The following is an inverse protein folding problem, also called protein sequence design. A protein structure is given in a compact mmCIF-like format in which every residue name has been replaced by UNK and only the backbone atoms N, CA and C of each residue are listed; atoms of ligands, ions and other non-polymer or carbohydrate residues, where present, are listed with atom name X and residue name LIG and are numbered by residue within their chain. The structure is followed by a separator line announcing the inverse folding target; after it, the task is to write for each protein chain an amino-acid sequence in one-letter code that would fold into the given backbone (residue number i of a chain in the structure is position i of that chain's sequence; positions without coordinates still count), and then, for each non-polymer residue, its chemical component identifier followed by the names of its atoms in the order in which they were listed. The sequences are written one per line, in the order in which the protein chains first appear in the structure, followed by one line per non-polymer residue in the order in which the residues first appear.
data_IF_249323050143
#
_entry.id   IF_249323050143
#
_cell.length_a   1.000
_cell.length_b   1.000
_cell.length_c   1.000
_cell.angle_alpha   90.00
_cell.angle_beta   90.00
_cell.angle_gamma   90.00
#
_symmetry.space_group_name_H-M   'P 1'
#
loop_
_entity.id
_entity.type
_entity.pdbx_description
1 polymer ?
#
# COMPACT_ATOMS: atom_id res chain seq x y z
N UNK A 1 18.89 5.88 -9.82
CA UNK A 1 18.11 6.37 -8.97
C UNK A 1 17.73 7.84 -8.95
N UNK A 2 16.65 8.09 -8.58
CA UNK A 2 16.32 9.59 -9.05
C UNK A 2 16.82 10.53 -7.75
N UNK A 3 17.29 11.99 -7.94
CA UNK A 3 17.19 12.62 -6.89
C UNK A 3 16.09 13.49 -7.22
N UNK A 4 15.11 13.92 -8.14
CA UNK A 4 13.75 14.08 -7.41
C UNK A 4 13.22 13.21 -7.14
N UNK A 5 13.08 12.32 -6.76
CA UNK A 5 12.38 11.32 -6.48
C UNK A 5 12.85 10.90 -4.75
N UNK A 6 13.77 11.20 -4.69
CA UNK A 6 14.64 11.37 -3.23
C UNK A 6 14.44 12.38 -2.33
N UNK A 7 14.41 13.72 -3.10
CA UNK A 7 14.00 14.98 -2.44
C UNK A 7 12.51 14.90 -2.23
N UNK A 8 11.43 14.33 -2.98
CA UNK A 8 10.43 14.29 -2.49
C UNK A 8 10.08 13.14 -1.60
N UNK A 9 10.68 12.24 -1.47
CA UNK A 9 10.46 11.13 -0.09
C UNK A 9 10.83 11.60 1.26
N UNK A 10 11.97 12.93 1.36
CA UNK A 10 11.80 13.17 2.43
C UNK A 10 11.50 14.41 2.53
N UNK A 11 10.91 15.11 1.96
CA UNK A 11 9.57 16.06 2.03
C UNK A 11 9.03 15.55 2.84
N UNK A 12 8.09 14.32 2.02
CA UNK A 12 6.65 13.32 2.58
C UNK A 12 7.52 13.10 4.18
N UNK A 13 8.43 12.39 4.47
CA UNK A 13 8.87 12.51 5.70
C UNK A 13 8.81 13.31 6.56
N UNK A 14 9.56 14.73 5.77
CA UNK A 14 9.07 15.79 7.24
C UNK A 14 7.77 16.19 7.10
N UNK A 15 7.14 16.06 6.45
CA UNK A 15 5.61 16.76 6.07
C UNK A 15 4.56 15.61 7.12
N UNK A 16 5.03 14.53 7.36
CA UNK A 16 4.29 13.33 8.01
C UNK A 16 5.14 13.50 9.90
N UNK A 17 5.80 13.63 10.00
CA UNK A 17 6.78 14.05 10.88
C UNK A 17 6.50 15.59 11.80
N UNK A 18 5.98 17.08 10.80
CA UNK A 18 5.46 17.87 11.53
C UNK A 18 4.15 17.98 11.47
N UNK A 19 3.58 16.83 11.00
CA UNK A 19 1.82 16.66 10.92
C UNK A 19 1.03 17.54 10.20
N UNK A 20 1.62 18.37 9.11
CA UNK A 20 0.95 18.87 8.23
C UNK A 20 1.87 19.46 7.00
N UNK A 21 1.26 19.81 5.78
CA UNK A 21 1.75 20.92 4.74
C UNK A 21 0.78 21.80 4.64
N UNK A 22 2.11 22.77 3.55
CA UNK A 22 1.53 24.08 3.00
C UNK A 22 0.86 23.60 1.72
N UNK A 23 -0.40 23.55 1.37
CA UNK A 23 -1.16 23.07 -0.37
C UNK A 23 -0.60 24.18 -1.17
N UNK A 24 -1.18 24.13 -2.53
CA UNK A 24 -0.59 25.43 -3.69
C UNK A 24 -1.37 26.59 -3.02
N UNK A 25 -2.63 26.98 -2.62
CA UNK A 25 -3.20 27.81 -2.44
C UNK A 25 -2.43 28.88 -1.10
N UNK A 26 -1.68 28.18 -0.21
CA UNK A 26 -0.85 28.39 0.94
C UNK A 26 -1.51 27.92 1.90
N UNK A 27 -2.73 27.38 1.84
CA UNK A 27 -3.52 27.04 3.24
C UNK A 27 -2.72 25.83 3.72
N UNK A 28 -2.71 25.84 5.45
CA UNK A 28 -1.91 24.88 5.80
C UNK A 28 -3.36 23.84 5.98
N UNK A 29 -2.52 22.49 5.82
CA UNK A 29 -3.17 21.15 5.76
C UNK A 29 -2.42 20.24 6.77
N UNK A 30 -3.37 19.77 8.10
CA UNK A 30 -2.78 19.09 9.10
C UNK A 30 -4.09 18.08 8.76
N UNK A 31 -2.65 16.92 8.78
CA UNK A 31 -2.66 15.29 9.08
C UNK A 31 -2.50 14.50 10.08
N UNK A 32 -2.18 15.03 11.14
CA UNK A 32 -0.99 14.93 12.33
C UNK A 32 -2.25 13.48 12.81
N UNK A 33 -3.15 13.89 13.57
CA UNK A 33 -4.50 13.37 13.77
C UNK A 33 -4.43 12.08 13.01
N UNK A 34 -5.01 11.85 11.70
CA UNK A 34 -4.97 10.94 10.55
C UNK A 34 -3.81 9.85 10.57
N UNK A 35 -2.37 10.77 10.36
CA UNK A 35 -0.99 9.72 10.71
C UNK A 35 -1.52 8.55 12.18
N UNK A 36 -1.63 9.32 13.87
CA UNK A 36 -1.90 8.60 14.09
C UNK A 36 -2.56 7.90 14.19
N UNK A 37 -3.95 7.61 14.20
CA UNK A 37 -5.10 6.71 13.56
C UNK A 37 -4.61 5.73 12.70
N UNK A 38 -3.82 5.97 11.39
CA UNK A 38 -3.60 4.81 10.91
C UNK A 38 -2.52 4.10 10.79
N UNK A 39 -1.20 5.02 11.77
CA UNK A 39 -0.51 3.78 12.78
C UNK A 39 -0.85 2.92 13.29
N UNK A 40 -1.69 3.79 14.34
CA UNK A 40 -2.49 3.03 15.13
C UNK A 40 -3.42 1.67 14.98
N UNK A 41 -4.01 1.80 13.85
CA UNK A 41 -4.62 0.96 12.84
C UNK A 41 -4.23 -0.33 12.31
N UNK A 42 -2.98 0.03 12.64
CA UNK A 42 -2.22 -0.94 11.30
C UNK A 42 -2.38 -2.21 11.91
N UNK A 43 -2.01 -3.06 11.26
CA UNK A 43 -1.98 -4.28 11.69
C UNK A 43 -1.78 -5.78 10.62
N UNK A 44 -1.30 -6.96 10.81
CA UNK A 44 -0.97 -7.49 10.01
C UNK A 44 -1.38 -9.16 9.98
N UNK A 45 -2.03 -9.57 8.89
CA UNK A 45 -3.29 -10.90 8.87
C UNK A 45 -2.22 -11.97 7.95
N UNK A 46 -2.70 -13.40 8.13
CA UNK A 46 -2.37 -14.07 7.64
C UNK A 46 -0.61 -14.63 8.20
N UNK A 47 -0.17 -15.41 7.42
CA UNK A 47 -0.91 -16.30 6.69
C UNK A 47 -1.74 -17.45 6.49
N UNK A 48 -2.31 -17.85 7.49
CA UNK A 48 -3.15 -18.35 7.20
C UNK A 48 -4.62 -17.94 6.70
N UNK A 49 -5.55 -18.61 6.42
CA UNK A 49 -7.21 -17.78 6.51
C UNK A 49 -7.85 -16.74 7.39
N UNK A 50 -8.27 -16.06 6.60
CA UNK A 50 -8.93 -14.87 7.26
C UNK A 50 -10.43 -14.87 7.38
N UNK A 51 -11.06 -14.51 9.09
CA UNK A 51 -12.22 -14.71 8.96
C UNK A 51 -12.96 -13.67 8.76
N UNK A 52 -13.74 -13.53 7.32
CA UNK A 52 -14.39 -12.85 7.00
C UNK A 52 -16.16 -12.69 7.42
N UNK A 53 -16.48 -11.99 8.03
CA UNK A 53 -17.97 -11.60 7.94
C UNK A 53 -19.13 -12.07 7.14
N UNK A 54 -20.04 -12.52 7.60
CA UNK A 54 -21.18 -13.03 6.42
C UNK A 54 -21.35 -11.63 5.99
N UNK A 55 -21.44 -11.40 4.87
CA UNK A 55 -21.62 -10.40 3.68
C UNK A 55 -22.88 -9.53 4.13
N UNK A 56 -22.82 -8.24 4.10
CA UNK A 56 -24.08 -7.57 4.59
C UNK A 56 -25.39 -7.46 3.89
N UNK A 57 -26.57 -7.72 4.39
CA UNK A 57 -27.74 -8.23 4.21
C UNK A 57 -27.93 -7.08 2.33
N UNK A 58 -28.51 -7.07 1.29
CA UNK A 58 -28.91 -6.53 0.17
C UNK A 58 -27.65 -6.91 -0.72
N UNK A 59 -28.53 -6.75 -2.35
CA UNK A 59 -27.79 -7.07 -3.17
C UNK A 59 -26.98 -5.90 -3.44
N UNK A 60 -25.57 -6.05 -3.50
CA UNK A 60 -24.73 -5.16 -4.18
C UNK A 60 -24.30 -5.67 -5.50
N UNK A 61 -24.01 -5.17 -6.21
CA UNK A 61 -23.45 -5.10 -7.89
C UNK A 61 -22.28 -4.78 -7.61
N UNK A 62 -20.90 -5.79 -7.72
CA UNK A 62 -19.77 -5.45 -7.80
C UNK A 62 -19.15 -5.04 -9.08
N UNK A 63 -19.10 -3.71 -9.67
CA UNK A 63 -18.52 -3.16 -11.03
C UNK A 63 -16.95 -2.99 -11.47
N UNK A 64 -16.42 -4.33 -12.13
CA UNK A 64 -15.17 -3.82 -12.89
C UNK A 64 -14.87 -3.16 -13.72
N UNK A 65 -13.80 -2.23 -13.20
CA UNK A 65 -13.08 -0.89 -14.09
C UNK A 65 -11.68 -1.35 -14.67
N UNK A 66 -11.30 -1.20 -16.21
CA UNK A 66 -9.70 -1.40 -16.03
C UNK A 66 -9.48 0.13 -16.76
N UNK A 67 -8.41 0.74 -16.23
CA UNK A 67 -8.20 1.94 -16.67
C UNK A 67 -6.53 2.27 -16.69
N UNK A 68 -6.55 3.37 -17.09
CA UNK A 68 -4.96 3.78 -17.43
C UNK A 68 -4.41 5.01 -16.33
N UNK A 69 -4.77 4.80 -15.09
CA UNK A 69 -4.91 5.29 -13.82
C UNK A 69 -3.87 4.88 -13.21
N UNK A 70 -2.86 5.70 -12.40
CA UNK A 70 -2.10 5.43 -11.29
C UNK A 70 -2.84 5.10 -9.97
N UNK A 71 -2.37 4.63 -9.22
CA UNK A 71 -3.48 4.03 -8.06
C UNK A 71 -3.72 4.91 -6.96
N UNK A 72 -3.25 5.70 -6.94
CA UNK A 72 -3.27 7.15 -6.00
C UNK A 72 -4.44 7.86 -6.77
N UNK A 73 -4.22 8.12 -8.46
CA UNK A 73 -5.60 8.60 -8.80
C UNK A 73 -6.74 8.03 -9.05
N UNK A 74 -6.63 6.98 -9.22
CA UNK A 74 -7.49 6.20 -9.08
C UNK A 74 -8.53 6.06 -7.33
N UNK A 75 -7.58 5.77 -6.57
CA UNK A 75 -8.17 6.23 -5.32
C UNK A 75 -8.73 7.01 -5.00
N UNK A 76 -8.03 8.35 -5.64
CA UNK A 76 -8.63 9.97 -4.96
C UNK A 76 -10.35 9.83 -6.10
N UNK A 77 -9.86 9.27 -7.26
CA UNK A 77 -11.95 9.20 -7.88
C UNK A 77 -12.51 8.59 -6.90
N UNK A 78 -12.42 7.68 -6.61
CA UNK A 78 -13.12 6.88 -5.98
C UNK A 78 -13.55 7.07 -4.47
N UNK A 79 -12.39 7.88 -3.51
CA UNK A 79 -12.98 8.98 -2.60
C UNK A 79 -13.69 9.80 -3.25
N UNK A 80 -13.99 10.79 -3.82
CA UNK A 80 -14.68 11.66 -4.46
C UNK A 80 -15.78 11.19 -4.74
N UNK A 81 -16.19 9.90 -5.24
CA UNK A 81 -17.58 9.35 -5.49
C UNK A 81 -18.43 8.81 -4.74
N UNK A 82 -18.21 9.48 -3.43
CA UNK A 82 -18.79 9.24 -2.17
C UNK A 82 -19.26 7.49 -1.80
N UNK A 83 -18.34 6.72 -1.80
CA UNK A 83 -18.26 5.67 -1.50
C UNK A 83 -17.79 5.12 -0.19
N UNK A 84 -17.20 6.11 0.60
CA UNK A 84 -16.36 5.60 1.55
C UNK A 84 -14.71 5.36 1.41
N UNK A 85 -13.87 5.67 2.04
CA UNK A 85 -12.32 5.56 1.97
C UNK A 85 -12.15 4.15 0.77
N UNK A 86 -11.71 4.43 0.08
CA UNK A 86 -11.17 2.97 -0.72
C UNK A 86 -9.97 2.33 -0.26
N UNK A 87 -9.84 0.98 -0.21
CA UNK A 87 -8.73 -0.15 -0.33
C UNK A 87 -7.81 0.18 -1.41
N UNK A 88 -6.60 0.08 -1.59
CA UNK A 88 -5.40 0.26 -2.53
C UNK A 88 -4.86 -0.98 -2.22
N UNK A 89 -4.07 -1.71 -3.06
CA UNK A 89 -3.43 -2.52 -3.36
C UNK A 89 -1.93 -1.91 -3.21
N UNK A 90 -1.08 -2.17 -2.07
CA UNK A 90 0.58 -1.93 -2.43
C UNK A 90 1.32 -3.06 -2.61
N UNK A 91 1.83 -3.19 -4.49
CA UNK A 91 2.84 -4.68 -4.87
C UNK A 91 3.95 -3.78 -4.00
N UNK A 92 4.08 -4.77 -2.34
CA UNK A 92 4.92 -4.60 -1.92
C UNK A 92 6.31 -5.36 -2.15
N UNK A 93 7.26 -4.44 -1.51
CA UNK A 93 8.50 -5.18 -0.86
C UNK A 93 8.87 -6.01 -0.32
N UNK A 94 8.74 -7.66 -0.35
CA UNK A 94 9.07 -8.21 1.12
C UNK A 94 9.68 -8.08 1.96
N UNK A 95 10.70 -7.25 1.63
CA UNK A 95 11.97 -7.46 2.80
C UNK A 95 12.28 -6.19 2.97
N UNK A 96 12.04 -4.81 2.27
CA UNK A 96 12.43 -3.24 2.54
C UNK A 96 11.00 -2.77 2.71
N UNK A 97 10.66 -2.05 3.74
CA UNK A 97 9.47 -0.81 4.05
C UNK A 97 9.40 -0.04 3.12
N UNK A 98 8.53 0.23 2.43
CA UNK A 98 8.62 1.33 1.10
C UNK A 98 9.16 0.57 -0.17
N UNK A 99 10.22 -0.48 -0.38
CA UNK A 99 10.90 -0.51 -0.97
C UNK A 99 12.08 0.16 -0.97
N UNK A 100 12.49 1.00 -2.31
CA UNK A 100 13.53 1.87 -2.37
C UNK A 100 12.91 3.54 -2.45
N UNK A 101 12.01 3.45 -1.83
CA UNK A 101 11.28 4.66 -1.84
C UNK A 101 12.10 5.91 -1.08
N UNK A 102 13.45 5.89 -0.38
CA UNK A 102 13.98 6.46 0.59
C UNK A 102 15.30 7.06 -0.16
N UNK A 103 15.77 6.03 -1.31
CA UNK A 103 17.03 6.48 -2.58
C UNK A 103 15.97 6.71 -3.59
N UNK A 104 14.96 7.37 -4.07
CA UNK A 104 14.64 7.59 -5.53
C UNK A 104 14.08 6.85 -6.05
N UNK A 105 13.67 5.46 -5.76
CA UNK A 105 13.38 4.41 -6.72
C UNK A 105 11.90 4.53 -7.21
N UNK A 106 11.70 4.01 -8.32
CA UNK A 106 10.46 4.36 -9.26
C UNK A 106 9.80 2.88 -9.40
N UNK A 107 9.05 2.32 -8.53
CA UNK A 107 7.61 1.63 -9.16
C UNK A 107 6.26 1.99 -8.06
N UNK A 108 5.50 1.32 -8.25
CA UNK A 108 4.55 0.97 -7.71
C UNK A 108 4.52 1.58 -6.23
N UNK A 109 5.20 0.84 -5.72
CA UNK A 109 5.14 0.91 -3.91
C UNK A 109 5.54 2.21 -2.95
N UNK A 110 6.68 2.59 -4.17
CA UNK A 110 7.44 3.84 -3.78
C UNK A 110 6.50 5.45 -3.92
N UNK A 111 5.99 4.92 -5.24
CA UNK A 111 5.05 6.31 -5.44
C UNK A 111 3.77 6.65 -4.32
N UNK A 112 3.09 5.28 -3.97
CA UNK A 112 2.55 5.16 -3.01
C UNK A 112 3.04 5.69 -1.51
N UNK A 113 4.12 5.45 -1.06
CA UNK A 113 4.99 6.06 -0.15
C UNK A 113 5.43 7.52 -0.08
N UNK A 114 5.79 7.55 -1.59
CA UNK A 114 5.71 9.43 -1.58
C UNK A 114 4.32 10.35 -1.70
N UNK A 115 3.50 9.62 -1.80
CA UNK A 115 2.24 10.06 -2.08
C UNK A 115 0.92 10.28 -0.62
N UNK A 116 1.61 9.06 0.33
CA UNK A 116 1.21 9.16 1.01
C UNK A 116 1.81 9.03 2.72
N UNK A 117 0.99 8.79 3.96
CA UNK A 117 2.11 8.36 4.93
C UNK A 117 2.24 6.77 4.81
N UNK A 118 2.08 6.23 4.19
CA UNK A 118 2.00 4.73 4.06
C UNK A 118 3.02 4.15 4.55
N UNK A 119 4.63 5.19 4.16
CA UNK A 119 5.76 4.58 4.71
C UNK A 119 5.84 4.09 6.42
N UNK A 120 5.32 5.34 6.99
CA UNK A 120 5.34 5.45 8.31
C UNK A 120 4.32 4.29 9.08
N UNK A 121 3.55 3.94 8.28
CA UNK A 121 2.03 2.53 8.80
C UNK A 121 3.22 1.50 8.99
N UNK A 122 3.55 1.39 7.18
CA UNK A 122 3.89 -0.45 7.40
C UNK A 122 5.41 -0.24 8.42
N UNK A 123 5.98 0.22 8.55
CA UNK A 123 6.98 0.35 9.54
C UNK A 123 6.61 -0.29 10.78
N UNK A 124 5.47 0.13 11.40
CA UNK A 124 4.58 -0.61 12.72
C UNK A 124 4.81 -2.12 12.65
N UNK A 125 5.07 -2.67 11.43
CA UNK A 125 4.93 -4.19 11.33
C UNK A 125 6.32 -4.98 10.61
N UNK A 126 7.05 -4.34 11.74
CA UNK A 126 8.46 -5.03 11.16
C UNK A 126 8.80 -6.58 11.62
N UNK A 127 7.87 -7.53 11.73
CA UNK A 127 7.73 -8.87 11.64
C UNK A 127 7.55 -9.36 10.53
N UNK A 128 6.64 -8.37 9.35
CA UNK A 128 6.37 -8.34 8.41
C UNK A 128 7.51 -8.94 7.31
N UNK A 129 8.93 -8.11 7.41
CA UNK A 129 9.76 -8.13 6.70
C UNK A 129 10.77 -9.12 7.24
N UNK A 130 10.70 -9.28 8.49
CA UNK A 130 11.89 -10.04 9.50
C UNK A 130 11.47 -11.52 8.85
N UNK A 131 10.38 -11.94 8.88
CA UNK A 131 10.02 -13.48 8.14
C UNK A 131 10.52 -13.35 7.10
N UNK A 132 10.48 -12.74 5.87
CA UNK A 132 11.06 -12.66 4.62
C UNK A 132 12.11 -12.62 4.57
N UNK A 133 12.89 -11.94 5.21
CA UNK A 133 14.17 -11.91 5.64
C UNK A 133 15.08 -13.32 5.92
N UNK A 134 14.49 -13.76 6.89
CA UNK A 134 14.93 -14.82 7.59
C UNK A 134 14.59 -16.21 7.00
N UNK A 135 13.52 -16.08 6.03
CA UNK A 135 13.47 -17.62 4.85
C UNK A 135 13.51 -16.84 3.25
N UNK A 136 14.83 -16.84 2.90
CA UNK A 136 14.68 -16.34 1.30
C UNK A 136 14.37 -16.82 0.47
N UNK A 137 12.90 -17.48 0.39
CA UNK A 137 12.01 -17.94 -0.58
C UNK A 137 11.17 -16.96 -1.36
N UNK A 138 11.54 -16.95 -2.84
CA UNK A 138 11.26 -15.84 -3.78
C UNK A 138 9.70 -16.18 -4.10
N UNK A 139 9.02 -16.76 -3.16
CA UNK A 139 7.62 -16.93 -3.22
C UNK A 139 6.86 -16.81 -2.33
N UNK A 140 7.70 -15.90 -0.94
CA UNK A 140 7.81 -15.03 -0.32
C UNK A 140 6.37 -15.95 0.75
N UNK A 141 5.59 -14.95 1.27
CA UNK A 141 4.22 -15.79 2.00
C UNK A 141 3.15 -14.72 2.09
N UNK A 142 2.17 -15.66 2.35
CA UNK A 142 0.68 -14.70 2.10
C UNK A 142 0.27 -14.16 3.49
N UNK A 143 1.01 -12.92 4.22
CA UNK A 143 1.22 -12.11 5.00
C UNK A 143 0.70 -11.27 4.05
N UNK A 144 -0.55 -10.34 5.02
CA UNK A 144 -0.61 -8.82 4.40
C UNK A 144 -0.89 -7.73 5.57
N UNK A 145 0.06 -6.58 5.05
CA UNK A 145 -0.07 -5.74 6.50
C UNK A 145 -1.36 -4.83 5.77
N UNK A 146 -2.70 -4.57 6.98
CA UNK A 146 -3.79 -3.52 6.40
C UNK A 146 -3.25 -2.03 7.13
N UNK A 147 -3.08 -1.32 6.26
CA UNK A 147 -2.95 0.09 7.24
C UNK A 147 -4.68 0.56 7.08
N UNK A 148 -5.16 1.43 7.72
CA UNK A 148 -6.39 1.74 7.58
C UNK A 148 -6.83 2.92 7.48
N UNK A 149 -7.02 3.70 6.75
CA UNK A 149 -7.54 5.23 6.68
C UNK A 149 -5.87 6.50 7.13
N UNK A 150 -5.11 6.09 5.74
CA UNK A 150 -3.69 6.73 5.60
C UNK A 150 -4.29 7.70 4.49
N UNK A 151 -3.57 8.88 5.39
CA UNK A 151 -3.88 10.08 4.64
C UNK A 151 -2.97 10.06 3.36
N UNK A 152 -3.43 10.24 1.86
CA UNK A 152 -2.89 10.49 0.74
C UNK A 152 -3.03 12.00 0.31
N UNK A 153 -1.74 12.94 0.22
CA UNK A 153 -1.95 14.26 0.19
C UNK A 153 -0.66 14.28 -1.11
N UNK A 154 -0.49 13.68 -1.99
CA UNK A 154 0.23 14.18 -3.45
C UNK A 154 -0.52 13.11 -4.46
N UNK A 155 -0.73 14.17 -5.80
CA UNK A 155 -1.12 13.19 -6.49
C UNK A 155 0.09 12.33 -7.77
N UNK A 156 -0.01 11.47 -8.49
CA UNK A 156 0.80 10.35 -9.04
C UNK A 156 2.80 11.82 -9.96
N UNK A 157 1.96 12.74 -9.92
CA UNK A 157 2.64 13.97 -10.36
C UNK A 157 3.44 14.77 -9.34
N UNK A 158 3.42 13.98 -8.21
CA UNK A 158 4.44 14.54 -7.23
C UNK A 158 3.39 16.01 -6.19
N UNK A 159 2.38 16.76 -7.11
CA UNK A 159 1.99 17.85 -6.57
C UNK A 159 0.95 17.60 -5.46
N UNK A 160 1.43 18.54 -4.29
CA UNK A 160 0.18 18.18 -3.18
C UNK A 160 -0.48 18.67 -3.17
N UNK A 161 -1.86 17.88 -2.22
CA UNK A 161 -3.15 17.93 -2.81
C UNK A 161 -3.73 19.50 -2.02
N UNK A 162 -5.12 20.13 -2.16
CA UNK A 162 -5.63 21.26 -1.94
C UNK A 162 -6.10 20.20 -0.41
N UNK A 163 -7.34 19.41 -0.92
CA UNK A 163 -7.80 18.65 0.25
C UNK A 163 -7.57 16.80 0.12
N UNK A 164 -6.54 16.36 1.06
CA UNK A 164 -5.95 15.16 0.82
C UNK A 164 -7.29 14.16 1.27
N UNK A 165 -6.61 12.76 0.81
CA UNK A 165 -7.90 11.94 0.93
C UNK A 165 -7.50 10.84 2.02
N UNK A 166 -8.51 10.00 2.50
CA UNK A 166 -7.88 9.03 3.41
C UNK A 166 -7.85 7.82 2.21
N UNK A 167 -7.74 6.73 2.69
CA UNK A 167 -7.33 5.06 1.85
C UNK A 167 -6.75 4.21 2.91
N UNK A 168 -7.69 3.21 2.78
CA UNK A 168 -7.26 1.94 3.28
C UNK A 168 -5.97 1.01 2.34
N UNK A 169 -4.80 0.97 3.30
CA UNK A 169 -3.50 -0.08 2.13
C UNK A 169 -3.51 -1.33 2.43
N UNK A 170 -3.54 -2.12 1.49
CA UNK A 170 -3.33 -3.81 1.46
C UNK A 170 -1.62 -3.90 1.15
N UNK A 171 -1.16 -4.16 2.42
CA UNK A 171 0.28 -4.81 1.51
C UNK A 171 0.71 -5.77 1.48
N UNK A 172 1.01 -6.75 0.38
CA UNK A 172 1.23 -7.66 0.24
C UNK A 172 1.97 -8.12 -0.88
N UNK A 173 3.40 -8.47 -0.83
CA UNK A 173 4.20 -9.36 -1.64
C UNK A 173 4.20 -10.71 -2.86
N UNK A 174 3.92 -9.64 -3.93
CA UNK A 174 3.72 -11.17 -4.90
C UNK A 174 5.11 -11.62 -4.82
N UNK A 175 4.47 -12.95 -5.45
CA UNK A 175 5.49 -14.09 -5.81
C UNK A 175 7.12 -13.00 -6.82
N UNK A 176 8.23 -13.72 -6.79
CA UNK A 176 8.80 -12.95 -7.44
C UNK A 176 9.22 -14.04 -8.67
N UNK A 177 8.59 -13.98 -9.74
CA UNK A 177 8.06 -14.91 -10.61
C UNK A 177 9.65 -14.52 -11.69
N UNK A 178 10.40 -13.67 -11.70
CA UNK A 178 11.57 -13.57 -12.55
C UNK A 178 12.85 -14.35 -11.96
N UNK A 179 12.56 -14.05 -10.48
CA UNK A 179 13.74 -14.74 -9.82
C UNK A 179 13.37 -16.38 -9.88
N UNK A 180 12.53 -16.86 -9.45
CA UNK A 180 12.05 -17.91 -9.71
C UNK A 180 12.00 -18.88 -10.90
N UNK A 181 11.99 -17.75 -12.40
CA UNK A 181 12.40 -18.58 -13.53
C UNK A 181 13.29 -18.77 -13.73
N UNK A 182 14.37 -17.90 -13.27
CA UNK A 182 15.87 -17.92 -13.27
C UNK A 182 16.54 -18.84 -12.51
N UNK A 183 16.17 -18.87 -11.15
CA UNK A 183 16.76 -19.59 -10.10
C UNK A 183 15.98 -20.75 -9.46
N UNK A 184 14.79 -21.16 -9.90
CA UNK A 184 14.16 -22.30 -9.40
C UNK A 184 13.20 -22.40 -10.14
N UNK A 185 13.66 -22.92 -11.88
CA UNK A 185 12.60 -22.74 -13.07
C UNK A 185 11.52 -24.08 -12.81
N UNK A 186 12.28 -25.40 -12.30
CA UNK A 186 11.20 -26.19 -11.92
C UNK A 186 10.08 -25.99 -11.03
N UNK A 187 9.68 -24.99 -10.62
CA UNK A 187 8.84 -24.35 -9.64
C UNK A 187 8.02 -23.88 -10.06
N UNK A 188 8.43 -22.59 -11.34
CA UNK A 188 7.73 -21.90 -12.09
C UNK A 188 5.68 -21.85 -11.96
N UNK A 189 6.02 -23.15 -12.23
CA UNK A 189 4.47 -23.66 -12.00
C UNK A 189 3.29 -23.56 -11.34
N UNK A 190 4.35 -23.05 -10.01
CA UNK A 190 3.57 -23.08 -8.71
C UNK A 190 3.13 -21.64 -8.53
N UNK A 191 3.61 -20.47 -9.50
CA UNK A 191 3.50 -19.48 -9.12
C UNK A 191 2.08 -18.83 -9.57
N UNK A 192 1.18 -19.32 -10.44
CA UNK A 192 -0.09 -18.87 -10.36
C UNK A 192 -1.18 -19.18 -8.93
N UNK A 193 -0.86 -20.49 -8.43
CA UNK A 193 -1.33 -20.82 -7.41
C UNK A 193 -0.88 -20.28 -6.13
N UNK A 194 0.21 -19.68 -5.66
CA UNK A 194 1.03 -19.11 -4.79
C UNK A 194 0.20 -17.18 -5.07
N UNK A 195 0.07 -17.15 -6.13
CA UNK A 195 -0.53 -15.84 -6.67
C UNK A 195 -1.90 -15.70 -5.91
N UNK A 196 -3.12 -16.90 -6.57
CA UNK A 196 -4.45 -16.73 -6.30
C UNK A 196 -4.60 -17.25 -4.71
N UNK A 197 -4.06 -17.89 -3.89
CA UNK A 197 -4.14 -18.01 -2.61
C UNK A 197 -3.33 -16.58 -1.70
N UNK A 198 -2.24 -15.76 -2.53
CA UNK A 198 -2.24 -14.58 -1.57
C UNK A 198 -3.66 -13.37 -2.33
N UNK A 199 -4.06 -13.53 -3.46
CA UNK A 199 -4.98 -12.47 -3.72
C UNK A 199 -6.22 -12.89 -2.76
N UNK A 200 -5.91 -13.95 -2.31
CA UNK A 200 -7.36 -14.19 -1.69
C UNK A 200 -7.15 -13.67 -0.43
N UNK A 201 -5.57 -13.60 0.54
CA UNK A 201 -5.71 -13.17 2.04
C UNK A 201 -5.63 -11.67 1.59
N UNK A 202 -5.39 -11.28 0.55
CA UNK A 202 -6.06 -10.02 0.38
C UNK A 202 -6.98 -9.28 0.69
N UNK A 203 -8.01 -9.94 -0.62
CA UNK A 203 -9.33 -10.19 -0.23
C UNK A 203 -10.28 -10.27 0.62
N UNK A 204 -9.33 -11.29 1.84
CA UNK A 204 -9.76 -11.14 3.26
C UNK A 204 -9.88 -10.51 3.93
N UNK A 205 -8.00 -9.85 4.35
CA UNK A 205 -8.03 -8.40 4.77
C UNK A 205 -9.04 -7.45 4.56
N UNK A 206 -8.82 -7.15 3.22
CA UNK A 206 -10.25 -6.07 2.87
C UNK A 206 -11.48 -6.19 3.28
N UNK A 207 -11.95 -7.63 3.88
CA UNK A 207 -13.48 -7.55 3.88
C UNK A 207 -13.45 -7.96 5.79
N UNK A 208 -12.62 -7.90 6.70
CA UNK A 208 -12.30 -8.41 7.72
C UNK A 208 -12.49 -7.02 8.80
#
# INVERSE_FOLDING_TARGET
MSARLRGMAQETERIVATGGYRAPSGRLVEIAAAVERARAGTRMYGPEPVAVGAPAPGARTTVFEVTGEGSLTAGRRLAEAGGGPPAILNFASARNPGGGYLNGAQAQEEALCRGSALYTCVREVPEFYAAHRAEPSPFYSDRVIYSPGVPVFRDDRGNLLEVPYEAGFLTAAAPNAGVIARQRPAEAGRVPAALAARAERVLEAAAA
#
